data_IF_959086111649
#
_entry.id   IF_959086111649
#
_cell.length_a   1.000
_cell.length_b   1.000
_cell.length_c   1.000
_cell.angle_alpha   90.00
_cell.angle_beta   90.00
_cell.angle_gamma   90.00
#
_symmetry.space_group_name_H-M   'P 1'
#
loop_
_entity.id
_entity.type
_entity.pdbx_description
1 polymer ?
#
# COMPACT_ATOMS: atom_id res chain seq x y z
N UNK A 1 10.63 29.43 2.62
CA UNK A 1 9.86 28.08 3.17
C UNK A 1 9.69 27.22 1.91
N UNK A 2 10.61 26.55 1.34
CA UNK A 2 10.41 25.87 -0.05
C UNK A 2 9.41 24.63 0.08
N UNK A 3 8.40 24.97 -0.09
CA UNK A 3 6.87 24.18 -0.59
C UNK A 3 7.69 22.81 -0.99
N UNK A 4 8.15 23.42 -2.33
CA UNK A 4 8.72 22.47 -3.29
C UNK A 4 10.11 21.16 -3.19
N UNK A 5 10.27 21.73 -1.51
CA UNK A 5 11.80 20.96 -1.69
C UNK A 5 11.50 20.02 -0.45
N UNK A 6 9.96 19.75 0.19
CA UNK A 6 9.63 19.08 1.14
C UNK A 6 8.37 17.68 -0.11
N UNK A 7 8.08 18.40 -1.09
CA UNK A 7 7.16 17.70 -2.13
C UNK A 7 7.97 16.42 -2.80
N UNK A 8 7.63 15.45 -2.52
CA UNK A 8 8.76 14.24 -2.78
C UNK A 8 8.09 14.27 -4.11
N UNK A 9 9.01 13.97 -5.61
CA UNK A 9 8.43 13.64 -6.56
C UNK A 9 7.49 12.29 -6.71
N UNK A 10 8.06 11.51 -5.92
CA UNK A 10 7.14 10.49 -5.04
C UNK A 10 5.95 10.46 -4.74
N UNK A 11 5.60 11.36 -3.67
CA UNK A 11 4.87 11.83 -3.34
C UNK A 11 3.57 12.12 -4.26
N UNK A 12 3.90 12.75 -5.49
CA UNK A 12 2.88 12.94 -6.31
C UNK A 12 2.16 12.03 -7.20
N UNK A 13 3.83 11.21 -7.27
CA UNK A 13 3.77 9.84 -8.23
C UNK A 13 2.68 8.53 -7.91
N UNK A 14 3.11 8.37 -6.29
CA UNK A 14 2.25 7.79 -5.50
C UNK A 14 0.44 8.44 -5.37
N UNK A 15 0.22 9.60 -6.19
CA UNK A 15 -1.36 9.47 -5.90
C UNK A 15 -1.55 9.77 -7.53
N UNK A 16 -1.09 10.24 -8.39
CA UNK A 16 -1.60 10.15 -10.24
C UNK A 16 -1.23 8.95 -10.72
N UNK A 17 -0.27 8.11 -10.40
CA UNK A 17 -0.70 7.16 -11.27
C UNK A 17 -1.44 5.89 -10.29
N UNK A 18 -2.11 5.90 -9.06
CA UNK A 18 -3.13 4.90 -8.15
C UNK A 18 -4.19 5.43 -8.70
N UNK A 19 -3.97 6.94 -8.43
CA UNK A 19 -5.83 7.55 -8.85
C UNK A 19 -6.19 7.22 -10.44
N UNK A 20 -4.82 7.49 -11.33
CA UNK A 20 -5.78 7.69 -13.12
C UNK A 20 -5.93 5.66 -13.02
N UNK A 21 -5.01 5.01 -12.72
CA UNK A 21 -6.07 3.56 -12.66
C UNK A 21 -7.09 3.68 -12.19
N UNK A 22 -7.50 4.34 -10.67
CA UNK A 22 -9.08 3.70 -10.64
C UNK A 22 -9.83 4.65 -11.25
N UNK A 23 -9.52 6.15 -11.81
CA UNK A 23 -9.84 6.68 -13.39
C UNK A 23 -10.63 5.63 -14.23
N UNK A 24 -9.81 4.88 -14.52
CA UNK A 24 -9.77 4.07 -16.35
C UNK A 24 -10.68 3.08 -15.41
N UNK A 25 -10.32 2.20 -14.24
CA UNK A 25 -11.68 1.48 -13.48
C UNK A 25 -13.19 1.82 -14.11
N UNK A 26 -13.31 2.82 -13.38
CA UNK A 26 -14.41 3.67 -13.66
C UNK A 26 -14.79 3.77 -14.38
N UNK A 27 -14.42 4.35 -15.29
CA UNK A 27 -14.52 4.74 -17.01
C UNK A 27 -14.83 3.15 -17.40
N UNK A 28 -14.12 1.79 -17.22
CA UNK A 28 -14.70 0.64 -17.44
C UNK A 28 -15.98 0.24 -17.14
N UNK A 29 -16.23 0.81 -15.81
CA UNK A 29 -17.65 0.25 -15.56
C UNK A 29 -19.06 1.29 -15.72
N UNK A 30 -18.57 2.23 -16.19
CA UNK A 30 -19.34 2.71 -16.96
C UNK A 30 -19.82 2.74 -18.58
N UNK A 31 -18.62 2.00 -19.09
CA UNK A 31 -18.61 1.02 -20.23
C UNK A 31 -18.19 2.42 -21.30
N UNK A 32 -17.53 3.35 -20.77
CA UNK A 32 -16.63 4.50 -21.51
C UNK A 32 -15.34 4.10 -21.89
N UNK A 33 -15.42 4.75 -23.28
CA UNK A 33 -13.62 4.95 -23.61
C UNK A 33 -12.93 5.02 -23.09
N UNK A 34 -11.71 4.44 -22.62
CA UNK A 34 -10.43 5.03 -22.41
C UNK A 34 -9.65 6.09 -22.97
N UNK A 35 -9.96 6.26 -24.20
CA UNK A 35 -9.56 7.61 -24.90
C UNK A 35 -10.45 8.60 -24.96
N UNK A 36 -10.92 9.73 -24.18
CA UNK A 36 -11.96 10.87 -24.98
C UNK A 36 -11.97 10.72 -26.20
N UNK A 37 -13.15 9.99 -27.30
CA UNK A 37 -13.53 10.29 -28.18
C UNK A 37 -14.51 10.99 -28.65
N UNK A 38 -14.24 12.29 -29.56
CA UNK A 38 -15.37 13.13 -29.87
C UNK A 38 -16.38 14.37 -28.93
N UNK A 39 -15.84 14.87 -28.47
CA UNK A 39 -16.15 15.56 -27.76
C UNK A 39 -15.64 16.54 -28.50
N UNK A 40 -15.92 17.88 -29.45
CA UNK A 40 -15.67 19.23 -29.80
C UNK A 40 -14.95 20.07 -29.22
N UNK A 41 -14.36 19.77 -27.65
CA UNK A 41 -13.28 20.22 -26.69
C UNK A 41 -11.57 19.84 -27.33
N UNK A 42 -11.11 21.14 -27.24
CA UNK A 42 -9.85 20.72 -27.03
C UNK A 42 -9.21 19.37 -25.88
N UNK A 43 -8.76 18.31 -26.80
CA UNK A 43 -8.30 17.30 -26.18
C UNK A 43 -6.92 17.78 -25.05
N UNK A 44 -6.56 18.92 -25.18
CA UNK A 44 -5.55 19.58 -24.08
C UNK A 44 -6.30 19.36 -22.45
N UNK A 45 -7.90 20.01 -22.51
CA UNK A 45 -8.45 20.83 -21.59
C UNK A 45 -8.82 19.23 -20.95
N UNK A 46 -9.45 18.28 -21.48
CA UNK A 46 -9.86 17.10 -20.77
C UNK A 46 -8.36 16.08 -20.35
N UNK A 47 -7.55 16.28 -20.78
CA UNK A 47 -6.47 15.55 -19.90
C UNK A 47 -6.11 16.79 -18.91
N UNK A 48 -6.16 17.88 -18.94
CA UNK A 48 -5.66 18.19 -17.92
C UNK A 48 -6.98 18.18 -16.62
N UNK A 49 -8.03 18.20 -17.10
CA UNK A 49 -9.33 17.40 -16.12
C UNK A 49 -8.82 15.84 -15.16
N UNK A 50 -8.22 14.92 -16.68
CA UNK A 50 -7.94 14.16 -16.82
C UNK A 50 -7.11 13.63 -15.47
N UNK A 51 -6.24 14.33 -15.43
CA UNK A 51 -5.01 14.56 -14.20
C UNK A 51 -5.21 15.62 -12.72
N UNK A 52 -5.94 16.00 -12.95
CA UNK A 52 -6.35 16.46 -11.82
C UNK A 52 -7.38 15.64 -10.71
N UNK A 53 -8.78 15.06 -11.60
CA UNK A 53 -9.68 13.97 -11.30
C UNK A 53 -8.63 12.43 -10.79
N UNK A 54 -7.42 11.80 -11.28
CA UNK A 54 -6.67 11.11 -11.23
C UNK A 54 -6.27 11.70 -9.77
N UNK A 55 -5.22 12.63 -9.49
CA UNK A 55 -4.76 13.09 -8.33
C UNK A 55 -5.87 13.12 -7.01
N UNK A 56 -7.18 13.41 -7.77
CA UNK A 56 -7.80 13.88 -6.36
C UNK A 56 -8.38 12.24 -5.70
N UNK A 57 -8.78 11.07 -6.74
CA UNK A 57 -8.86 10.15 -6.39
C UNK A 57 -7.51 9.40 -5.76
N UNK A 58 -6.68 9.90 -6.30
CA UNK A 58 -5.36 9.28 -5.55
C UNK A 58 -5.24 9.34 -4.18
N UNK A 59 -5.39 10.72 -4.08
CA UNK A 59 -5.68 11.12 -2.26
C UNK A 59 -6.52 10.39 -1.78
N UNK A 60 -7.97 10.31 -2.22
CA UNK A 60 -9.15 9.35 -1.47
C UNK A 60 -7.81 8.31 -1.06
N UNK A 61 -7.34 7.44 -2.04
CA UNK A 61 -6.65 6.12 -2.12
C UNK A 61 -5.71 5.87 -1.26
N UNK A 62 -5.17 7.01 -1.51
CA UNK A 62 -3.74 6.73 -0.43
C UNK A 62 -4.43 6.92 0.84
N UNK A 63 -5.21 7.79 1.34
CA UNK A 63 -6.08 7.79 2.91
C UNK A 63 -6.54 6.02 3.31
N UNK A 64 -7.40 5.48 1.80
CA UNK A 64 -7.48 4.20 2.93
C UNK A 64 -6.67 3.11 2.74
N UNK A 65 -5.67 3.31 1.91
CA UNK A 65 -4.45 2.51 1.89
C UNK A 65 -3.28 2.73 3.21
N UNK A 66 -3.22 3.85 3.85
CA UNK A 66 -2.49 4.09 4.34
C UNK A 66 -2.93 3.59 6.32
N UNK A 67 -4.37 3.90 5.72
CA UNK A 67 -5.32 2.64 6.92
C UNK A 67 -5.04 1.72 7.28
N UNK A 68 -5.33 0.84 5.92
CA UNK A 68 -4.76 -1.01 5.88
C UNK A 68 -3.66 -0.91 6.37
N UNK A 69 -2.45 0.01 5.76
CA UNK A 69 -1.42 -1.05 6.28
C UNK A 69 -0.73 0.13 7.48
N UNK A 70 -1.53 0.57 8.28
CA UNK A 70 -0.94 1.29 9.63
C UNK A 70 -0.85 0.66 10.59
N UNK A 71 -1.66 -0.48 10.45
CA UNK A 71 -0.42 -1.81 10.87
C UNK A 71 0.34 -2.41 11.54
N UNK A 72 0.81 -2.26 9.86
CA UNK A 72 2.37 -2.66 9.74
C UNK A 72 3.24 -2.19 9.96
N UNK A 73 3.36 -0.64 9.64
CA UNK A 73 4.19 0.63 9.75
C UNK A 73 4.32 0.43 11.10
N UNK A 74 3.54 0.69 12.41
CA UNK A 74 3.47 0.26 13.64
C UNK A 74 3.44 -0.48 14.21
N UNK A 75 3.59 -1.57 13.66
CA UNK A 75 3.51 -2.71 14.48
C UNK A 75 5.15 -2.99 15.70
N UNK A 76 4.61 -3.20 16.88
CA UNK A 76 5.28 -3.58 17.58
C UNK A 76 6.03 -4.58 17.51
N UNK A 77 6.14 -5.71 16.79
CA UNK A 77 6.84 -7.04 16.02
C UNK A 77 7.59 -6.06 15.13
N UNK A 78 7.17 -5.39 14.72
CA UNK A 78 8.37 -5.16 13.23
C UNK A 78 9.75 -4.48 13.74
N UNK A 79 8.80 -3.02 14.96
CA UNK A 79 10.18 -2.28 15.61
C UNK A 79 10.97 -3.34 16.50
N UNK A 80 10.28 -4.40 17.23
CA UNK A 80 11.05 -4.76 17.98
C UNK A 80 11.86 -6.26 17.25
N UNK A 81 11.70 -6.70 15.81
CA UNK A 81 12.29 -7.65 15.45
C UNK A 81 13.39 -6.98 15.00
N UNK A 82 13.17 -5.70 14.24
CA UNK A 82 14.23 -4.91 13.50
C UNK A 82 15.45 -4.32 14.33
N UNK A 83 14.78 -3.88 15.64
CA UNK A 83 15.70 -3.18 16.69
C UNK A 83 16.51 -4.38 17.77
N UNK A 84 16.01 -6.22 17.45
CA UNK A 84 16.58 -7.29 18.17
C UNK A 84 17.93 -7.35 17.07
N UNK A 85 17.89 -7.09 15.74
CA UNK A 85 18.42 -7.23 14.73
C UNK A 85 19.80 -6.45 14.53
N UNK A 86 18.94 -4.99 14.78
CA UNK A 86 20.05 -4.34 14.66
C UNK A 86 21.31 -4.36 16.01
N UNK A 87 20.83 -4.45 17.08
CA UNK A 87 21.54 -4.83 18.14
C UNK A 87 22.82 -5.82 18.22
N UNK A 88 22.51 -6.92 17.22
CA UNK A 88 22.86 -8.65 16.96
C UNK A 88 23.85 -7.57 16.20
N UNK A 89 23.61 -7.20 14.88
CA UNK A 89 24.47 -6.51 14.02
C UNK A 89 25.74 -5.37 14.52
N UNK A 90 25.55 -4.66 15.29
CA UNK A 90 26.39 -3.18 15.63
C UNK A 90 27.32 -4.07 16.74
N UNK A 91 26.78 -4.89 17.68
CA UNK A 91 27.37 -5.70 18.92
C UNK A 91 27.97 -4.85 19.75
N UNK A 92 27.68 -3.49 19.91
CA UNK A 92 28.58 -2.86 20.92
C UNK A 92 28.05 -1.60 21.11
N UNK A 93 26.78 -1.90 20.89
CA UNK A 93 25.43 -0.89 20.91
C UNK A 93 25.49 0.05 22.43
N UNK A 94 25.45 1.26 22.36
CA UNK A 94 25.62 1.99 23.38
C UNK A 94 23.90 2.71 23.70
N UNK A 95 23.27 3.38 22.66
CA UNK A 95 22.33 4.92 22.87
C UNK A 95 21.23 3.53 22.17
N UNK A 96 21.22 2.55 21.23
CA UNK A 96 19.63 1.90 21.13
C UNK A 96 18.96 1.26 22.42
N UNK A 97 18.09 1.30 22.82
CA UNK A 97 17.25 1.08 23.60
C UNK A 97 17.83 -0.39 24.51
N UNK A 98 18.08 -0.67 25.76
CA UNK A 98 18.68 -1.45 26.53
C UNK A 98 17.56 -3.03 26.24
N UNK A 99 16.41 -2.48 26.92
CA UNK A 99 14.99 -3.12 27.16
C UNK A 99 14.71 -3.87 25.88
N UNK A 100 14.88 -5.75 26.04
CA UNK A 100 14.00 -6.93 25.57
C UNK A 100 12.69 -6.45 25.05
N UNK A 101 12.37 -6.63 23.75
CA UNK A 101 11.01 -6.44 23.66
C UNK A 101 10.86 -7.95 23.41
N UNK A 102 9.40 -8.54 23.72
CA UNK A 102 9.35 -9.84 23.03
C UNK A 102 8.27 -9.62 22.03
N UNK A 103 8.91 -10.26 21.17
CA UNK A 103 7.68 -10.33 19.52
C UNK A 103 7.56 -11.74 19.22
N UNK A 104 5.98 -11.95 18.50
CA UNK A 104 5.83 -13.01 17.42
C UNK A 104 6.18 -13.14 16.12
N UNK A 105 6.89 -13.95 16.06
CA UNK A 105 7.19 -13.97 14.14
C UNK A 105 5.79 -14.13 13.50
N UNK A 106 5.43 -13.21 12.59
CA UNK A 106 4.85 -12.93 11.47
C UNK A 106 3.71 -12.92 11.54
N UNK A 107 2.40 -12.55 13.05
CA UNK A 107 1.29 -13.34 13.07
C UNK A 107 0.59 -11.85 12.35
N UNK A 108 0.82 -10.82 12.85
CA UNK A 108 0.22 -9.41 13.12
C UNK A 108 -0.30 -8.75 11.31
N UNK A 109 0.98 -8.72 10.65
CA UNK A 109 0.24 -8.04 9.46
C UNK A 109 0.15 -9.20 8.52
N UNK A 110 0.01 -10.64 8.38
CA UNK A 110 -0.95 -11.37 7.50
C UNK A 110 -2.26 -11.15 7.58
N UNK A 111 -2.92 -10.95 8.74
CA UNK A 111 -4.34 -11.02 8.76
C UNK A 111 -4.81 -9.77 8.13
N UNK A 112 -4.69 -8.42 7.67
CA UNK A 112 -5.41 -7.56 6.88
C UNK A 112 -5.14 -8.36 5.41
N UNK A 113 -3.60 -8.54 4.95
CA UNK A 113 -3.71 -8.50 3.49
C UNK A 113 -4.38 -10.20 3.64
N UNK A 114 -4.05 -11.56 4.01
CA UNK A 114 -4.90 -12.52 4.27
C UNK A 114 -6.48 -12.20 3.85
N UNK A 115 -7.25 -11.27 4.88
CA UNK A 115 -8.40 -10.63 3.80
C UNK A 115 -8.60 -9.95 2.77
N UNK A 116 -7.92 -9.37 2.55
CA UNK A 116 -7.77 -8.82 1.15
C UNK A 116 -7.50 -9.72 -0.01
N UNK A 117 -6.30 -10.79 0.35
CA UNK A 117 -6.18 -11.91 -0.64
C UNK A 117 -7.21 -13.10 -0.87
N UNK A 118 -7.76 -12.99 0.24
CA UNK A 118 -9.24 -13.91 0.21
C UNK A 118 -10.61 -13.57 -0.35
N UNK A 119 -10.34 -12.22 -0.28
CA UNK A 119 -11.57 -11.30 -1.10
C UNK A 119 -11.42 -11.29 -2.44
N UNK A 120 -10.00 -11.30 -2.87
CA UNK A 120 -9.51 -11.27 -4.35
C UNK A 120 -9.91 -12.77 -4.77
N UNK A 121 -9.30 -13.73 -3.98
CA UNK A 121 -9.44 -15.22 -4.39
C UNK A 121 -11.37 -15.15 -4.61
N UNK A 122 -12.00 -15.30 -3.70
CA UNK A 122 -13.22 -15.80 -3.65
C UNK A 122 -13.96 -14.51 -4.76
N UNK A 123 -13.62 -13.55 -5.18
CA UNK A 123 -13.99 -12.48 -6.05
C UNK A 123 -13.85 -13.39 -7.11
N UNK A 124 -12.55 -13.72 -7.58
CA UNK A 124 -12.13 -14.05 -8.77
C UNK A 124 -13.14 -16.38 -8.60
N UNK A 125 -13.15 -16.61 -7.73
CA UNK A 125 -14.18 -17.80 -8.03
C UNK A 125 -15.06 -17.35 -8.24
N UNK A 126 -16.14 -16.75 -7.93
CA UNK A 126 -17.27 -16.23 -8.44
C UNK A 126 -17.46 -15.51 -9.85
N UNK A 127 -16.27 -15.12 -10.14
CA UNK A 127 -16.46 -14.94 -11.42
C UNK A 127 -16.05 -15.98 -12.66
N UNK A 128 -15.69 -17.35 -12.05
CA UNK A 128 -15.23 -18.01 -12.57
C UNK A 128 -16.50 -18.96 -12.67
N UNK A 129 -17.21 -19.10 -12.01
CA UNK A 129 -18.12 -19.92 -11.63
C UNK A 129 -19.56 -19.13 -12.67
N UNK A 130 -19.45 -18.58 -13.14
CA UNK A 130 -20.71 -17.51 -14.28
C UNK A 130 -20.64 -18.43 -15.33
N UNK A 131 -22.09 -19.49 -15.19
CA UNK A 131 -22.22 -20.73 -16.37
C UNK A 131 -22.77 -19.46 -17.10
N UNK A 132 -22.68 -19.69 -18.26
CA UNK A 132 -23.69 -19.00 -19.11
C UNK A 132 -24.88 -19.76 -19.31
N UNK A 133 -25.92 -19.48 -19.07
CA UNK A 133 -27.30 -19.94 -18.97
C UNK A 133 -28.08 -18.86 -19.85
N UNK A 134 -28.34 -19.09 -21.28
CA UNK A 134 -29.48 -18.90 -22.19
C UNK A 134 -29.59 -17.59 -22.16
N UNK A 135 -28.61 -16.59 -22.91
CA UNK A 135 -29.14 -15.28 -23.12
C UNK A 135 -29.57 -14.04 -22.06
N UNK A 136 -29.04 -14.49 -20.73
CA UNK A 136 -28.92 -13.70 -19.88
C UNK A 136 -27.67 -12.97 -19.51
N UNK A 137 -26.93 -12.57 -20.04
CA UNK A 137 -25.94 -12.04 -19.02
C UNK A 137 -25.97 -11.96 -17.72
N UNK A 138 -25.97 -13.09 -16.80
CA UNK A 138 -26.56 -13.20 -15.39
C UNK A 138 -24.69 -11.90 -14.69
N UNK A 139 -25.37 -10.33 -14.47
CA UNK A 139 -24.69 -9.36 -13.69
C UNK A 139 -24.16 -9.83 -12.40
N UNK A 140 -25.14 -10.99 -11.83
CA UNK A 140 -25.13 -11.28 -10.75
C UNK A 140 -23.86 -11.79 -10.10
N UNK A 141 -23.39 -12.72 -10.69
CA UNK A 141 -21.64 -13.32 -10.07
C UNK A 141 -20.68 -12.29 -9.82
N UNK A 142 -20.75 -11.06 -10.85
CA UNK A 142 -19.71 -10.08 -10.69
C UNK A 142 -20.24 -8.87 -9.62
N UNK A 143 -21.64 -8.23 -9.57
CA UNK A 143 -22.19 -8.02 -8.83
C UNK A 143 -21.91 -8.42 -7.16
N UNK A 144 -21.78 -9.55 -7.00
CA UNK A 144 -21.33 -10.67 -6.03
C UNK A 144 -19.95 -10.55 -5.46
N UNK A 145 -19.24 -10.46 -6.46
CA UNK A 145 -17.96 -10.62 -6.50
C UNK A 145 -17.44 -8.97 -5.92
N UNK A 146 -17.63 -8.27 -6.39
CA UNK A 146 -18.29 -7.03 -6.17
C UNK A 146 -18.27 -6.59 -4.80
N UNK A 147 -19.52 -6.76 -4.35
CA UNK A 147 -19.96 -7.09 -2.85
C UNK A 147 -19.47 -7.59 -1.95
N UNK A 148 -18.62 -8.85 -2.13
CA UNK A 148 -17.87 -9.49 -1.52
C UNK A 148 -16.16 -8.87 -1.38
N UNK A 149 -16.19 -8.45 -1.79
CA UNK A 149 -14.64 -7.33 -2.15
C UNK A 149 -14.98 -6.37 -1.44
N UNK A 150 -16.03 -5.45 -1.40
CA UNK A 150 -16.46 -4.44 -0.41
C UNK A 150 -16.59 -4.68 1.00
N UNK A 151 -17.45 -6.09 1.21
CA UNK A 151 -17.29 -6.40 2.82
C UNK A 151 -16.03 -7.24 3.35
N UNK A 152 -15.14 -7.69 2.42
CA UNK A 152 -14.30 -7.90 2.89
C UNK A 152 -13.21 -6.51 3.44
N UNK A 153 -12.85 -6.03 2.44
CA UNK A 153 -12.57 -4.50 2.58
C UNK A 153 -12.98 -3.76 4.12
N UNK A 154 -14.48 -4.16 3.86
CA UNK A 154 -14.98 -3.46 5.11
C UNK A 154 -14.31 -3.65 6.63
N UNK A 155 -14.18 -5.52 6.94
CA UNK A 155 -13.40 -6.15 7.71
C UNK A 155 -12.11 -6.02 7.88
N UNK A 156 -11.48 -5.61 6.40
CA UNK A 156 -10.07 -5.28 6.54
C UNK A 156 -9.88 -4.02 7.40
N UNK A 157 -11.32 -2.90 7.42
CA UNK A 157 -10.84 -2.18 7.82
C UNK A 157 -11.56 -1.79 9.23
N UNK A 158 -12.47 -2.96 9.69
CA UNK A 158 -13.08 -3.13 10.63
C UNK A 158 -12.50 -3.71 11.85
N UNK A 159 -11.30 -4.65 11.48
CA UNK A 159 -10.51 -5.22 12.07
C UNK A 159 -9.37 -4.36 12.71
N UNK A 160 -9.90 -3.05 12.29
CA UNK A 160 -8.73 -1.94 13.18
C UNK A 160 -9.66 -1.29 14.48
N UNK A 161 -9.85 -2.47 15.10
CA UNK A 161 -10.37 -1.79 16.07
C UNK A 161 -9.52 -1.10 17.43
N UNK A 162 -10.02 -0.16 17.23
CA UNK A 162 -9.55 0.87 18.33
C UNK A 162 -9.19 0.62 19.52
N UNK A 163 -10.11 -0.45 19.81
CA UNK A 163 -10.27 -1.04 21.20
C UNK A 163 -8.96 -1.28 22.37
N UNK A 164 -8.65 -2.69 21.20
CA UNK A 164 -7.34 -2.94 22.08
C UNK A 164 -6.46 -1.82 22.25
N UNK A 165 -6.60 -1.63 22.90
CA UNK A 165 -5.64 -0.75 23.52
C UNK A 165 -4.04 -1.10 23.71
N UNK A 166 -3.11 -0.17 22.99
CA UNK A 166 -1.77 -1.32 22.43
C UNK A 166 -0.68 -1.29 24.26
N UNK A 167 -0.59 -2.09 24.31
CA UNK A 167 0.45 -2.77 25.76
C UNK A 167 1.01 -1.59 25.40
N UNK A 168 1.54 -1.37 27.20
CA UNK A 168 2.24 0.04 27.57
C UNK A 168 3.70 -0.30 26.35
N UNK A 169 4.00 -1.92 26.74
CA UNK A 169 5.46 -1.76 25.97
C UNK A 169 5.37 -1.40 24.13
N UNK A 170 3.93 -1.73 23.48
CA UNK A 170 3.95 -1.53 22.23
C UNK A 170 3.61 0.18 22.23
N UNK A 171 3.32 1.04 23.12
CA UNK A 171 3.59 2.83 22.73
C UNK A 171 4.92 3.38 23.47
N UNK A 172 5.74 2.50 24.04
CA UNK A 172 6.94 2.31 24.92
C UNK A 172 8.20 2.41 23.39
N UNK A 173 8.02 0.95 22.66
CA UNK A 173 8.87 1.18 21.55
C UNK A 173 8.36 2.23 20.35
N UNK A 174 7.28 2.16 19.90
CA UNK A 174 7.10 2.81 19.58
C UNK A 174 7.52 4.47 19.45
N UNK A 175 7.40 4.85 20.54
CA UNK A 175 7.53 6.43 20.99
C UNK A 175 9.72 6.46 21.10
N UNK A 176 10.07 5.74 21.28
CA UNK A 176 11.01 5.34 21.03
C UNK A 176 12.37 5.10 19.71
N UNK A 177 11.00 4.52 18.59
CA UNK A 177 11.19 4.65 17.30
C UNK A 177 11.22 5.92 16.67
N UNK A 178 10.25 6.67 17.39
CA UNK A 178 10.11 7.89 16.63
C UNK A 178 11.02 8.94 17.12
N UNK A 179 11.59 8.58 18.10
CA UNK A 179 12.45 9.82 18.91
C UNK A 179 14.22 9.58 17.46
N UNK A 180 14.24 8.36 17.68
CA UNK A 180 15.06 7.72 16.72
C UNK A 180 14.94 8.77 15.15
N UNK A 181 13.68 8.23 15.31
CA UNK A 181 13.09 8.85 13.38
C UNK A 181 13.60 10.30 13.23
N UNK A 182 13.10 11.01 14.38
CA UNK A 182 13.29 12.59 14.30
C UNK A 182 14.78 13.04 14.42
N UNK A 183 15.20 12.35 15.06
CA UNK A 183 17.05 12.91 15.53
C UNK A 183 17.16 12.35 14.10
N UNK A 184 17.57 11.16 13.43
CA UNK A 184 17.98 10.90 12.07
C UNK A 184 17.50 11.75 11.30
N UNK A 185 16.21 12.39 11.17
CA UNK A 185 15.95 13.26 10.47
C UNK A 185 16.61 14.38 10.30
N UNK A 186 16.80 15.17 11.85
CA UNK A 186 17.20 16.25 12.11
C UNK A 186 18.74 16.24 11.63
N UNK A 187 19.62 15.27 11.49
CA UNK A 187 21.17 14.93 11.39
C UNK A 187 21.37 15.13 9.56
N UNK A 188 20.35 14.99 8.50
CA UNK A 188 20.60 15.23 7.71
C UNK A 188 20.84 13.87 6.76
N UNK A 189 21.09 12.61 7.56
CA UNK A 189 21.21 11.04 7.07
C UNK A 189 19.86 10.25 6.61
N UNK A 190 18.82 11.26 6.06
CA UNK A 190 18.18 10.70 5.55
C UNK A 190 17.08 10.34 4.12
N UNK A 191 18.50 11.02 3.69
CA UNK A 191 17.83 11.22 2.34
C UNK A 191 17.79 9.40 1.59
N UNK A 192 18.14 8.38 1.77
CA UNK A 192 17.74 7.02 1.36
C UNK A 192 16.49 6.46 2.73
N UNK A 193 16.17 6.79 3.45
CA UNK A 193 15.04 6.55 3.78
C UNK A 193 13.81 7.15 3.78
N UNK A 194 13.87 8.15 3.55
CA UNK A 194 12.71 8.86 2.21
C UNK A 194 12.57 8.46 0.98
N UNK A 195 13.65 8.52 0.27
CA UNK A 195 13.24 7.16 -1.08
C UNK A 195 12.66 6.19 -0.94
N UNK A 196 12.74 5.30 0.30
CA UNK A 196 12.22 4.03 0.37
C UNK A 196 10.93 4.03 0.94
N UNK A 197 10.63 5.35 1.62
CA UNK A 197 9.24 5.80 2.25
C UNK A 197 8.48 5.80 0.98
N UNK A 198 8.75 6.89 0.07
CA UNK A 198 8.14 7.17 -1.09
C UNK A 198 7.71 5.75 -2.18
N UNK A 199 8.63 5.35 -2.35
CA UNK A 199 8.46 3.69 -2.81
C UNK A 199 7.34 2.71 -2.01
N UNK A 200 7.37 2.85 -0.83
CA UNK A 200 6.62 1.78 -0.04
C UNK A 200 5.34 2.66 -0.25
N UNK A 201 4.96 3.77 -0.03
CA UNK A 201 3.98 4.60 -0.75
C UNK A 201 3.51 4.64 -1.81
N UNK A 202 3.84 4.37 -2.73
CA UNK A 202 3.60 3.67 -3.98
C UNK A 202 2.95 2.52 -3.85
N UNK A 203 3.83 1.63 -3.54
CA UNK A 203 3.50 -0.25 -3.30
C UNK A 203 2.22 -0.02 -3.00
N UNK A 204 1.91 0.55 -1.40
CA UNK A 204 0.43 0.77 -0.84
C UNK A 204 -0.45 1.32 -1.75
N UNK A 205 -0.45 1.96 -2.47
CA UNK A 205 -1.33 2.94 -3.06
C UNK A 205 -1.80 2.15 -4.40
N UNK A 206 -0.97 1.10 -4.74
CA UNK A 206 -1.02 0.41 -6.05
C UNK A 206 -2.15 -0.78 -5.84
N UNK A 207 -2.19 -1.46 -4.35
CA UNK A 207 -3.46 -2.51 -3.87
C UNK A 207 -4.24 -2.29 -4.49
N UNK A 208 -5.52 -1.33 -3.71
CA UNK A 208 -6.76 -1.22 -4.26
C UNK A 208 -6.80 -0.97 -5.86
N UNK A 209 -5.61 -0.19 -6.92
CA UNK A 209 -6.24 -0.18 -8.22
C UNK A 209 -6.29 -1.50 -8.68
N UNK A 210 -4.74 -2.33 -8.51
CA UNK A 210 -4.71 -4.03 -8.96
C UNK A 210 -5.79 -4.43 -8.34
N UNK A 211 -6.44 -4.54 -7.20
CA UNK A 211 -7.84 -5.31 -7.05
C UNK A 211 -9.06 -4.73 -7.56
N UNK A 212 -9.09 -3.91 -7.65
CA UNK A 212 -10.36 -3.45 -8.64
C UNK A 212 -10.10 -4.10 -10.06
N UNK A 213 -8.99 -4.19 -10.89
CA UNK A 213 -8.64 -4.50 -12.38
C UNK A 213 -9.14 -5.81 -12.04
N UNK A 214 -8.66 -6.31 -11.01
CA UNK A 214 -8.80 -8.59 -10.81
C UNK A 214 -10.16 -8.18 -10.43
N UNK A 215 -11.08 -7.60 -10.11
CA UNK A 215 -12.43 -8.01 -9.75
C UNK A 215 -13.11 -7.15 -11.09
N UNK A 216 -12.55 -7.01 -12.18
CA UNK A 216 -13.18 -6.00 -13.34
C UNK A 216 -14.15 -7.56 -14.41
N UNK A 217 -15.13 -7.25 -14.39
CA UNK A 217 -15.95 -8.15 -15.24
C UNK A 217 -15.42 -8.36 -16.76
N UNK A 218 -15.19 -9.55 -17.14
CA UNK A 218 -14.58 -9.35 -18.69
C UNK A 218 -15.14 -8.67 -19.67
N UNK A 219 -16.47 -8.46 -19.67
CA UNK A 219 -17.47 -7.86 -20.40
C UNK A 219 -17.04 -6.53 -20.22
N UNK A 220 -16.12 -5.62 -19.23
CA UNK A 220 -16.27 -4.50 -19.25
C UNK A 220 -14.77 -3.77 -19.56
N UNK A 221 -13.76 -5.07 -19.94
CA UNK A 221 -12.64 -4.83 -20.65
C UNK A 221 -12.71 -4.38 -21.53
N UNK A 222 -12.40 -2.66 -22.00
CA UNK A 222 -12.78 -2.22 -23.24
C UNK A 222 -11.53 -2.44 -24.34
N UNK A 223 -11.70 -2.70 -25.57
CA UNK A 223 -10.44 -2.80 -26.79
C UNK A 223 -9.95 -4.39 -26.65
N UNK A 224 -10.49 -5.14 -25.82
CA UNK A 224 -9.74 -6.82 -25.23
C UNK A 224 -10.79 -7.53 -26.61
N UNK A 225 -10.37 -8.12 -27.90
CA UNK A 225 -11.02 -8.87 -28.70
C UNK A 225 -11.19 -10.45 -28.00
N UNK A 226 -9.97 -10.68 -27.41
CA UNK A 226 -9.82 -12.60 -27.14
C UNK A 226 -9.92 -12.42 -25.06
N UNK A 227 -10.65 -13.50 -24.74
CA UNK A 227 -11.01 -13.01 -23.89
C UNK A 227 -9.92 -14.15 -22.64
N UNK A 228 -8.89 -14.81 -24.07
CA UNK A 228 -7.42 -15.79 -23.34
C UNK A 228 -6.54 -14.55 -22.90
N UNK A 229 -6.67 -13.47 -23.29
CA UNK A 229 -5.61 -12.00 -22.65
C UNK A 229 -5.98 -11.91 -21.93
N UNK A 230 -7.29 -11.72 -21.33
CA UNK A 230 -7.60 -11.26 -20.05
C UNK A 230 -7.47 -11.71 -18.75
N UNK A 231 -7.37 -13.40 -19.65
CA UNK A 231 -7.70 -14.51 -17.82
C UNK A 231 -5.91 -14.36 -17.74
N UNK A 232 -4.96 -14.08 -18.64
CA UNK A 232 -3.75 -14.08 -18.43
C UNK A 232 -3.11 -12.80 -17.77
N UNK A 233 -3.75 -11.51 -18.46
CA UNK A 233 -3.65 -10.35 -17.64
C UNK A 233 -4.25 -10.37 -15.97
N UNK A 234 -5.34 -10.88 -15.65
CA UNK A 234 -5.73 -10.65 -14.66
C UNK A 234 -4.89 -12.25 -13.17
N UNK A 235 -4.16 -13.45 -14.36
CA UNK A 235 -3.40 -13.60 -13.32
C UNK A 235 -1.82 -13.19 -13.50
N UNK A 236 -1.44 -12.07 -14.14
CA UNK A 236 -0.30 -11.44 -14.10
C UNK A 236 -0.60 -10.62 -12.90
N UNK A 237 -1.90 -9.78 -13.00
CA UNK A 237 -2.38 -8.64 -11.96
C UNK A 237 -2.19 -9.51 -10.50
N UNK A 238 -2.72 -10.78 -10.05
CA UNK A 238 -2.96 -11.48 -9.39
C UNK A 238 -1.26 -11.66 -8.22
N UNK A 239 -0.40 -12.09 -9.47
CA UNK A 239 1.21 -12.28 -8.86
C UNK A 239 1.20 -10.85 -8.41
N UNK A 240 1.38 -10.01 -9.11
CA UNK A 240 1.84 -8.44 -8.45
C UNK A 240 1.51 -8.36 -7.53
N UNK A 241 0.09 -8.38 -6.87
CA UNK A 241 -0.65 -8.48 -5.78
C UNK A 241 0.05 -9.08 -4.69
N UNK A 242 0.17 -10.61 -5.06
CA UNK A 242 0.80 -11.39 -3.96
C UNK A 242 2.77 -10.54 -3.88
N UNK A 243 3.09 -10.16 -4.91
CA UNK A 243 4.25 -9.50 -5.00
C UNK A 243 4.73 -8.34 -3.86
N UNK A 244 3.49 -7.82 -4.06
CA UNK A 244 3.52 -6.31 -3.43
C UNK A 244 3.35 -6.71 -2.01
N UNK A 245 2.10 -7.57 -1.36
CA UNK A 245 1.54 -8.11 -0.16
C UNK A 245 3.40 -8.38 0.60
N UNK A 246 4.23 -8.86 -0.49
CA UNK A 246 5.54 -9.60 0.61
C UNK A 246 6.46 -8.69 0.72
N UNK A 247 6.62 -7.57 -0.76
CA UNK A 247 8.21 -6.49 -0.70
C UNK A 247 7.27 -5.45 0.25
N UNK A 248 6.20 -4.97 0.44
CA UNK A 248 6.03 -4.07 1.08
C UNK A 248 6.27 -4.57 2.82
N UNK A 249 6.07 -5.17 3.78
CA UNK A 249 6.74 -5.56 4.41
C UNK A 249 8.13 -5.88 5.06
N UNK A 250 9.00 -6.35 4.22
CA UNK A 250 10.39 -5.99 4.00
C UNK A 250 11.26 -4.82 3.59
N UNK A 251 10.13 -3.96 3.08
CA UNK A 251 10.90 -2.53 2.95
C UNK A 251 10.18 -1.75 4.22
N UNK A 252 9.14 -1.80 4.97
CA UNK A 252 9.42 -1.20 6.13
C UNK A 252 9.95 -1.95 6.90
N UNK A 253 10.28 -3.04 7.17
CA UNK A 253 11.57 -3.37 7.74
C UNK A 253 12.87 -2.74 8.05
N UNK A 254 12.93 -2.44 6.63
CA UNK A 254 14.32 -2.12 6.05
C UNK A 254 14.63 -0.58 6.48
N UNK A 255 13.23 0.13 6.46
CA UNK A 255 13.08 1.46 6.81
C UNK A 255 13.33 1.46 8.54
N UNK A 256 13.40 0.48 9.44
CA UNK A 256 13.09 0.38 10.69
C UNK A 256 14.79 0.63 10.90
N UNK A 257 15.39 -0.55 10.35
CA UNK A 257 16.69 -0.90 10.31
C UNK A 257 17.49 0.40 10.17
N UNK A 258 17.46 1.05 9.46
CA UNK A 258 17.95 1.87 8.65
C UNK A 258 17.58 3.02 9.63
N UNK A 259 16.85 3.83 10.16
CA UNK A 259 16.19 4.56 11.56
C UNK A 259 17.09 3.89 13.00
N UNK A 260 17.03 2.86 12.85
CA UNK A 260 18.03 2.19 14.42
C UNK A 260 19.31 2.74 14.49
N UNK A 261 19.50 2.14 13.10
CA UNK A 261 21.11 2.63 12.58
C UNK A 261 21.93 3.78 12.60
N UNK A 262 21.38 4.46 11.87
CA UNK A 262 21.34 6.14 11.86
C UNK A 262 20.98 7.02 13.34
N UNK A 263 20.18 6.24 14.27
CA UNK A 263 20.22 6.92 15.32
C UNK A 263 21.54 6.29 16.22
N UNK A 264 21.73 5.19 16.21
CA UNK A 264 23.20 4.78 16.75
C UNK A 264 24.12 5.23 16.34
N UNK A 265 24.52 5.55 15.22
CA UNK A 265 25.70 6.49 14.81
C UNK A 265 25.99 7.64 14.74
N UNK A 266 24.76 8.28 14.85
CA UNK A 266 24.92 9.78 14.83
C UNK A 266 24.90 10.02 16.32
N UNK A 267 24.57 9.08 17.04
CA UNK A 267 24.49 9.44 18.87
C UNK A 267 26.41 9.68 19.22
N UNK A 268 26.56 8.63 18.33
CA UNK A 268 28.36 8.14 18.62
C UNK A 268 29.02 9.41 18.17
N UNK A 269 28.60 9.86 17.01
CA UNK A 269 29.72 11.36 16.42
C UNK A 269 30.25 12.09 17.33
N UNK A 270 29.46 12.88 18.19
CA UNK A 270 29.83 13.60 19.65
C UNK A 270 30.86 12.85 20.66
N UNK A 271 30.98 11.42 20.18
CA UNK A 271 31.80 10.68 21.60
C UNK A 271 32.79 10.56 20.55
N UNK A 272 33.54 11.04 19.84
CA UNK A 272 34.36 10.68 18.88
C UNK A 272 35.15 11.44 18.15
N UNK A 273 34.60 12.62 19.00
CA UNK A 273 35.27 14.01 18.30
C UNK A 273 36.76 14.23 19.78
N UNK A 274 37.63 14.17 18.88
CA UNK A 274 38.82 14.23 20.14
C UNK A 274 38.86 15.67 20.87
#
# INVERSE_FOLDING_TARGET
MNFLSKLSLYDILAMIVPGFIILLWGLSMCKLSWMPNTFEVDNSIIWAIWLIAAYLIGIINHVLTSRIWNKTRNSHDFLAETLQNTKKEIKDYKYLPQKEYSYTKQLHVTIPCIYLLTAIVVACFLQASSIKVENVYIYIPELLSLAAFSFLLYFSFKGIDPSVAPSKENHEILNLYYEAYYYANKNGYNNDVSIIEGQVAFMQSMIIPISLFLILPKSLYPYMPYPEFICILKGFLLLLCIVLILVIPNRVKKIHYLIWCNFEYLKRLPDVAP
#
